data_IF_740078289997
#
_entry.id   IF_740078289997
#
_cell.length_a   1.000
_cell.length_b   1.000
_cell.length_c   1.000
_cell.angle_alpha   90.00
_cell.angle_beta   90.00
_cell.angle_gamma   90.00
#
_symmetry.space_group_name_H-M   'P 1'
#
loop_
_entity.id
_entity.type
_entity.pdbx_description
1 polymer ?
#
# COMPACT_ATOMS: atom_id res chain seq x y z
N UNK A 1 -9.61 4.18 0.04
CA UNK A 1 -10.60 5.44 0.66
C UNK A 1 -10.32 6.81 -0.23
N UNK A 2 -8.67 7.12 0.74
CA UNK A 2 -7.99 8.86 0.76
C UNK A 2 -7.90 8.98 -0.20
N UNK A 3 -7.68 8.84 -1.72
CA UNK A 3 -7.13 9.04 -3.05
C UNK A 3 -8.77 9.58 -3.67
N UNK A 4 -9.50 8.73 -3.84
CA UNK A 4 -11.29 9.04 -4.22
C UNK A 4 -11.57 10.39 -3.79
N UNK A 5 -11.63 10.62 -2.04
CA UNK A 5 -12.20 11.42 -1.39
C UNK A 5 -11.23 13.04 -1.53
N UNK A 6 -9.51 12.60 -1.98
CA UNK A 6 -8.59 13.34 -2.30
C UNK A 6 -9.56 14.46 -3.63
N UNK A 7 -9.73 13.47 -4.49
CA UNK A 7 -9.50 13.70 -5.90
C UNK A 7 -11.07 14.47 -6.05
N UNK A 8 -12.09 14.10 -5.47
CA UNK A 8 -13.34 14.51 -5.20
C UNK A 8 -13.13 15.80 -4.63
N UNK A 9 -12.47 16.00 -3.17
CA UNK A 9 -12.75 17.58 -3.17
C UNK A 9 -11.70 18.77 -3.76
N UNK A 10 -10.82 18.12 -4.94
CA UNK A 10 -10.10 19.23 -5.58
C UNK A 10 -11.03 18.92 -6.77
N UNK A 11 -11.83 18.34 -7.32
CA UNK A 11 -12.88 18.25 -8.46
C UNK A 11 -11.82 17.63 -9.85
N UNK A 12 -11.00 16.81 -9.31
CA UNK A 12 -9.71 15.81 -10.15
C UNK A 12 -11.29 15.03 -11.17
N UNK A 13 -10.80 14.45 -12.07
CA UNK A 13 -11.33 13.49 -13.12
C UNK A 13 -11.35 12.35 -12.55
N UNK A 14 -10.84 11.64 -11.50
CA UNK A 14 -10.32 10.09 -10.81
C UNK A 14 -11.64 9.68 -11.03
N UNK A 15 -11.99 8.64 -11.75
CA UNK A 15 -12.71 7.54 -12.25
C UNK A 15 -13.37 6.18 -11.06
N UNK A 16 -11.73 6.05 -11.55
CA UNK A 16 -11.74 4.89 -10.10
C UNK A 16 -10.06 4.45 -9.50
N UNK A 17 -9.70 3.47 -8.13
CA UNK A 17 -8.73 3.19 -8.02
C UNK A 17 -8.64 1.67 -7.74
N UNK A 18 -7.88 1.20 -8.32
CA UNK A 18 -7.32 -0.07 -7.44
C UNK A 18 -6.44 -0.27 -7.36
N UNK A 19 -6.02 -1.21 -5.91
CA UNK A 19 -5.00 -1.43 -5.34
C UNK A 19 -5.22 -2.85 -5.22
N UNK A 20 -3.72 -3.48 -5.53
CA UNK A 20 -3.55 -5.06 -5.09
C UNK A 20 -2.39 -5.03 -4.40
N UNK A 21 -2.50 -5.73 -3.34
CA UNK A 21 -1.31 -6.28 -2.69
C UNK A 21 -1.02 -7.35 -2.78
N UNK A 22 0.64 -7.91 -2.57
CA UNK A 22 0.74 -9.22 -2.46
C UNK A 22 1.78 -9.15 -0.89
N UNK A 23 1.95 -10.22 -0.87
CA UNK A 23 3.12 -10.82 0.65
C UNK A 23 4.05 -12.08 -0.55
N UNK A 24 5.20 -11.70 -0.25
CA UNK A 24 6.50 -12.39 -0.27
C UNK A 24 7.32 -12.60 0.71
N UNK A 25 8.02 -13.79 0.97
CA UNK A 25 9.04 -13.84 1.69
C UNK A 25 10.70 -13.88 0.87
N UNK A 26 11.28 -12.81 1.05
CA UNK A 26 12.69 -12.65 0.22
C UNK A 26 13.69 -12.40 0.71
N UNK A 27 14.84 -12.71 0.51
CA UNK A 27 16.26 -12.65 0.86
C UNK A 27 16.68 -10.91 0.85
N UNK A 28 17.03 -10.32 2.06
CA UNK A 28 17.59 -9.32 2.30
C UNK A 28 18.26 -9.19 1.05
N UNK A 29 19.56 -10.17 0.59
CA UNK A 29 20.00 -9.27 -0.36
C UNK A 29 19.53 -9.13 -1.62
N UNK A 30 18.38 -9.77 -1.72
CA UNK A 30 17.16 -9.80 -2.94
C UNK A 30 16.48 -8.47 -2.93
N UNK A 31 16.56 -7.67 -2.00
CA UNK A 31 15.62 -6.08 -1.32
C UNK A 31 16.61 -5.10 -2.12
N UNK A 32 16.40 -4.68 -3.38
CA UNK A 32 17.23 -3.34 -3.25
C UNK A 32 16.89 -1.82 -2.49
N UNK A 33 16.04 -2.14 -1.69
CA UNK A 33 15.57 -1.07 -0.84
C UNK A 33 15.82 -1.54 0.63
N UNK A 34 16.25 -2.41 0.73
CA UNK A 34 16.17 -2.93 2.53
C UNK A 34 17.30 -3.36 3.05
N UNK A 35 17.65 -2.15 4.09
CA UNK A 35 19.40 -1.73 4.50
C UNK A 35 19.55 -2.95 6.02
N UNK A 36 19.22 -4.68 5.36
CA UNK A 36 19.57 -5.76 7.03
C UNK A 36 20.41 -6.56 6.35
N UNK A 37 21.35 -7.05 7.14
CA UNK A 37 22.28 -7.97 6.91
C UNK A 37 21.30 -9.50 6.28
N UNK A 38 22.65 -9.64 4.90
CA UNK A 38 22.47 -10.30 3.94
C UNK A 38 21.86 -11.71 4.10
N UNK A 39 21.73 -12.28 5.21
CA UNK A 39 21.15 -13.44 4.93
C UNK A 39 19.37 -13.79 5.76
N UNK A 40 18.98 -12.73 6.43
CA UNK A 40 17.67 -12.62 6.39
C UNK A 40 16.49 -13.05 5.71
N UNK A 41 16.01 -13.61 6.15
CA UNK A 41 14.05 -13.39 5.33
C UNK A 41 13.58 -11.93 5.77
N UNK A 42 13.31 -11.17 4.46
CA UNK A 42 11.98 -9.75 5.09
C UNK A 42 10.76 -10.36 4.39
N UNK A 43 9.73 -10.20 5.27
CA UNK A 43 8.10 -10.35 5.22
C UNK A 43 8.24 -8.85 3.82
N UNK A 44 8.14 -9.05 3.02
CA UNK A 44 7.63 -7.98 1.74
C UNK A 44 6.09 -8.14 1.60
N UNK A 45 5.13 -6.95 1.62
CA UNK A 45 3.99 -6.46 1.04
C UNK A 45 4.34 -5.35 -0.23
N UNK A 46 4.20 -5.86 -1.29
CA UNK A 46 3.84 -5.25 -2.70
C UNK A 46 2.78 -4.40 -2.66
N UNK A 47 2.77 -3.34 -2.81
CA UNK A 47 1.69 -2.68 -3.00
C UNK A 47 1.53 -1.93 -4.42
N UNK A 48 0.65 -2.50 -5.54
CA UNK A 48 0.33 -1.99 -6.79
C UNK A 48 -0.75 -1.21 -6.94
N UNK A 49 -1.09 0.01 -7.34
CA UNK A 49 -2.03 1.51 -7.62
C UNK A 49 -2.27 1.98 -8.81
N UNK A 50 -3.51 1.74 -8.80
CA UNK A 50 -4.20 1.65 -10.67
C UNK A 50 -5.12 3.04 -10.53
N UNK A 51 -4.68 4.11 -11.22
CA UNK A 51 -6.07 4.96 -11.32
C UNK A 51 -6.20 5.67 -12.34
N UNK A 52 -7.67 5.29 -12.92
CA UNK A 52 -8.44 5.75 -13.71
C UNK A 52 -8.99 7.18 -13.70
N UNK A 53 -8.51 7.88 -15.16
CA UNK A 53 -9.46 9.13 -14.89
C UNK A 53 -8.28 9.93 -16.09
N UNK A 54 -8.73 10.99 -16.91
CA UNK A 54 -8.35 12.37 -17.25
C UNK A 54 -7.57 12.81 -16.69
N UNK A 55 -6.40 12.38 -15.45
CA UNK A 55 -5.86 13.34 -14.42
C UNK A 55 -4.19 13.74 -15.64
N UNK A 56 -3.81 14.90 -15.06
CA UNK A 56 -2.49 15.44 -15.64
C UNK A 56 -1.37 14.72 -14.97
N UNK A 57 -0.22 14.89 -15.66
CA UNK A 57 0.70 14.16 -14.62
C UNK A 57 1.21 14.84 -12.90
N UNK A 58 0.66 16.39 -13.11
CA UNK A 58 0.80 16.91 -11.53
C UNK A 58 -0.28 16.25 -10.39
N UNK A 59 -1.67 16.33 -11.09
CA UNK A 59 -2.75 15.59 -10.02
C UNK A 59 -2.10 13.79 -10.03
N UNK A 60 -1.56 12.88 -11.17
CA UNK A 60 -1.16 11.74 -11.08
C UNK A 60 0.25 12.20 -9.74
N UNK A 61 0.88 12.59 -10.10
CA UNK A 61 2.22 12.59 -8.84
C UNK A 61 1.61 13.52 -7.51
N UNK A 62 0.38 14.27 -7.30
CA UNK A 62 -0.28 14.50 -5.94
C UNK A 62 -0.43 13.16 -5.48
N UNK A 63 -1.44 12.69 -6.49
CA UNK A 63 -1.91 10.91 -5.97
C UNK A 63 -0.99 10.39 -5.26
N UNK A 64 -0.11 9.91 -5.97
CA UNK A 64 1.42 9.03 -5.63
C UNK A 64 1.19 9.81 -3.58
N UNK A 65 1.88 10.78 -3.78
CA UNK A 65 2.29 11.77 -2.22
C UNK A 65 0.99 11.00 -1.76
N UNK A 66 -0.38 11.37 -1.42
CA UNK A 66 -1.65 11.18 -1.10
C UNK A 66 -1.83 9.68 -0.67
N UNK A 67 -1.38 8.65 -1.68
CA UNK A 67 -1.57 7.06 -1.05
C UNK A 67 -0.72 6.94 -0.36
N UNK A 68 0.24 7.49 -0.09
CA UNK A 68 1.04 7.21 1.88
C UNK A 68 0.12 7.32 2.44
N UNK A 69 -0.68 8.34 2.62
CA UNK A 69 -2.01 8.71 3.64
C UNK A 69 -2.73 7.43 3.86
N UNK A 70 -2.52 6.45 3.09
CA UNK A 70 -4.01 5.67 3.11
C UNK A 70 -4.37 4.86 5.09
N UNK A 71 -4.76 4.88 5.35
CA UNK A 71 -4.86 4.21 6.79
C UNK A 71 -4.78 2.57 6.89
N UNK A 72 -4.68 1.88 5.78
CA UNK A 72 -4.13 0.96 5.33
C UNK A 72 -2.45 0.90 5.54
N UNK A 73 -1.68 1.64 4.32
CA UNK A 73 -0.57 2.23 4.53
C UNK A 73 0.12 2.09 5.98
N UNK A 74 -0.49 3.17 6.77
CA UNK A 74 -0.43 3.09 8.23
C UNK A 74 -0.29 1.88 9.13
N UNK A 75 -1.08 1.01 8.94
CA UNK A 75 -1.67 0.01 9.55
C UNK A 75 -0.17 -1.06 9.22
N UNK A 76 -0.06 -1.59 7.58
CA UNK A 76 0.77 -1.99 7.59
C UNK A 76 2.86 -1.81 7.64
N UNK A 77 3.05 -0.01 7.86
CA UNK A 77 3.83 0.38 8.62
C UNK A 77 4.35 0.53 10.26
N UNK A 78 2.76 0.22 10.95
CA UNK A 78 2.76 1.46 12.23
C UNK A 78 2.54 0.21 13.18
N UNK A 79 3.08 -1.14 13.20
CA UNK A 79 3.14 -2.77 13.84
C UNK A 79 1.43 -2.85 14.23
N UNK A 80 1.07 -3.33 14.08
CA UNK A 80 -0.45 -3.52 14.28
C UNK A 80 -0.97 -4.71 15.41
N UNK A 81 -1.77 -4.49 16.61
CA UNK A 81 -2.11 -5.51 17.31
C UNK A 81 -3.17 -6.69 16.60
N UNK A 82 -2.26 -7.67 16.73
CA UNK A 82 -2.80 -8.71 15.93
C UNK A 82 -3.79 -9.41 17.43
N UNK A 83 -5.41 -10.24 17.39
CA UNK A 83 -5.75 -10.84 18.36
C UNK A 83 -6.04 -12.07 17.32
N UNK A 84 -5.43 -13.31 17.95
CA UNK A 84 -6.00 -14.60 17.63
C UNK A 84 -7.06 -15.03 18.48
N UNK A 85 -8.09 -15.73 17.62
CA UNK A 85 -9.16 -16.47 18.42
C UNK A 85 -9.36 -18.10 17.45
N UNK A 86 -9.83 -19.08 18.18
CA UNK A 86 -8.93 -20.22 17.38
C UNK A 86 -10.36 -20.94 18.13
N UNK A 87 -11.40 -21.76 17.02
CA UNK A 87 -12.45 -22.83 17.45
C UNK A 87 -12.12 -23.86 16.87
N UNK A 88 -12.58 -24.71 17.68
CA UNK A 88 -11.76 -26.49 17.36
C UNK A 88 -13.66 -27.09 17.01
N UNK A 89 -13.83 -27.11 15.99
CA UNK A 89 -14.84 -27.63 15.79
C UNK A 89 -15.32 -29.22 16.04
N UNK A 90 -15.90 -29.62 16.69
CA UNK A 90 -16.21 -30.88 17.31
C UNK A 90 -17.10 -31.58 16.32
#
# INVERSE_FOLDING_TARGET
>A
MTLILYARRKGWPLDGVTIDLSYDRVHARDCEECEEDDDTMLDLIRRHIVVKGDLTEEQRQRLLIISRRCPVHRTLTEAPKILDEMEVAG
#
